data_IF_928878998158
#
_entry.id   IF_928878998158
#
_cell.length_a   1.000
_cell.length_b   1.000
_cell.length_c   1.000
_cell.angle_alpha   90.00
_cell.angle_beta   90.00
_cell.angle_gamma   90.00
#
_symmetry.space_group_name_H-M   'P 1'
#
loop_
_entity.id
_entity.type
_entity.pdbx_description
1 polymer ?
#
# COMPACT_ATOMS: atom_id res chain seq x y z
N UNK A 1 -18.94 3.01 -13.29
CA UNK A 1 -20.44 2.71 -13.76
C UNK A 1 -21.10 2.87 -12.93
N UNK A 2 -22.20 4.03 -13.22
CA UNK A 2 -23.11 4.10 -12.22
C UNK A 2 -24.54 2.56 -11.78
N UNK A 3 -24.71 2.27 -10.65
CA UNK A 3 -25.42 1.63 -10.80
C UNK A 3 -27.09 2.57 -10.11
N UNK A 4 -27.54 2.29 -10.94
CA UNK A 4 -28.99 2.79 -11.10
C UNK A 4 -29.60 1.82 -9.48
N UNK A 5 -30.29 2.22 -8.56
CA UNK A 5 -30.88 1.45 -7.77
C UNK A 5 -32.18 2.10 -7.50
N UNK A 6 -33.10 1.65 -7.14
CA UNK A 6 -34.63 2.32 -7.19
C UNK A 6 -34.99 1.93 -5.59
N UNK A 7 -35.11 2.87 -4.85
CA UNK A 7 -35.53 2.92 -3.53
C UNK A 7 -36.90 1.97 -3.26
N UNK A 8 -37.43 1.54 -2.05
CA UNK A 8 -38.39 0.84 -1.33
C UNK A 8 -39.98 1.96 -2.33
N UNK A 9 -39.20 3.34 -1.69
CA UNK A 9 -40.31 4.35 -2.54
C UNK A 9 -40.33 4.73 -3.89
N UNK A 10 -39.97 4.18 -4.45
CA UNK A 10 -40.23 4.05 -6.15
C UNK A 10 -39.24 5.45 -6.57
N UNK A 11 -38.63 5.98 -6.16
CA UNK A 11 -37.25 7.20 -6.15
C UNK A 11 -36.27 6.30 -7.08
N UNK A 12 -35.35 6.95 -7.76
CA UNK A 12 -34.49 6.56 -8.67
C UNK A 12 -33.75 7.11 -7.55
N UNK A 13 -32.37 6.14 -7.28
CA UNK A 13 -30.95 6.80 -6.93
C UNK A 13 -29.73 6.40 -8.02
N UNK A 14 -28.89 8.01 -8.38
CA UNK A 14 -27.59 7.39 -8.82
C UNK A 14 -26.66 7.03 -8.56
N UNK A 15 -26.13 5.75 -8.21
CA UNK A 15 -25.04 5.30 -7.58
C UNK A 15 -23.80 5.13 -8.61
N UNK A 16 -22.69 5.23 -7.40
CA UNK A 16 -21.45 5.45 -7.95
C UNK A 16 -21.32 3.28 -7.78
N UNK A 17 -20.56 2.98 -8.49
CA UNK A 17 -20.16 1.33 -8.13
C UNK A 17 -18.65 1.43 -8.72
N UNK A 18 -17.84 0.75 -7.43
CA UNK A 18 -16.73 0.76 -7.72
C UNK A 18 -15.92 0.25 -9.51
N UNK A 19 -15.13 0.83 -9.85
CA UNK A 19 -15.03 0.14 -11.12
C UNK A 19 -14.25 -0.84 -11.52
N UNK A 20 -12.79 -0.94 -10.55
CA UNK A 20 -12.37 -1.93 -10.38
C UNK A 20 -12.13 -3.13 -9.67
N UNK A 21 -11.91 -4.12 -9.50
CA UNK A 21 -11.34 -5.31 -8.07
C UNK A 21 -10.47 -4.85 -7.76
N UNK A 22 -10.57 -4.72 -6.42
CA UNK A 22 -9.24 -4.15 -5.44
C UNK A 22 -8.79 -5.12 -5.14
N UNK A 23 -7.22 -5.04 -5.01
CA UNK A 23 -6.49 -5.80 -4.03
C UNK A 23 -5.66 -5.12 -3.02
N UNK A 24 -5.39 -5.64 -1.74
CA UNK A 24 -4.23 -5.85 -0.53
C UNK A 24 -2.94 -5.79 -1.18
N UNK A 25 -1.76 -4.87 -0.55
CA UNK A 25 -0.35 -5.85 -1.11
C UNK A 25 0.00 -5.20 0.03
N UNK A 26 0.85 -6.08 1.32
CA UNK A 26 1.52 -5.80 2.46
C UNK A 26 3.01 -5.95 2.28
N UNK A 27 3.62 -4.75 2.59
CA UNK A 27 5.03 -5.26 2.66
C UNK A 27 5.88 -5.47 4.28
N UNK A 28 6.05 -6.14 4.27
CA UNK A 28 6.31 -7.58 5.26
C UNK A 28 7.49 -6.30 5.71
N UNK A 29 7.60 -6.84 6.80
CA UNK A 29 6.29 -7.61 8.46
C UNK A 29 5.77 -6.03 8.42
N UNK A 30 5.48 -4.85 8.41
CA UNK A 30 4.76 -3.99 9.22
C UNK A 30 3.92 -3.71 8.63
N UNK A 31 3.61 -4.04 7.38
CA UNK A 31 2.42 -3.65 6.46
C UNK A 31 1.44 -4.69 6.98
N UNK A 32 1.30 -6.27 7.34
CA UNK A 32 0.74 -6.96 8.15
C UNK A 32 -0.11 -6.44 9.03
N UNK A 33 0.27 -5.42 10.06
CA UNK A 33 -0.37 -5.00 10.94
C UNK A 33 -1.73 -3.88 10.16
N UNK A 34 -1.85 -3.80 8.39
CA UNK A 34 -3.06 -3.17 8.45
C UNK A 34 -3.95 -4.15 7.82
N UNK A 35 -3.23 -5.04 7.35
CA UNK A 35 -4.42 -6.28 7.03
C UNK A 35 -6.03 -6.29 7.07
N UNK A 36 -5.59 -6.35 8.68
CA UNK A 36 -6.26 -6.78 9.42
C UNK A 36 -7.49 -5.53 9.41
N UNK A 37 -7.68 -4.35 9.73
CA UNK A 37 -8.65 -3.14 9.07
C UNK A 37 -8.95 -3.15 7.79
N UNK A 38 -7.86 -3.23 6.34
CA UNK A 38 -8.43 -3.74 5.49
C UNK A 38 -9.68 -4.87 4.92
N UNK A 39 -9.57 -5.85 5.70
CA UNK A 39 -10.24 -7.13 5.89
C UNK A 39 -11.87 -6.62 6.03
N UNK A 40 -11.44 -6.33 7.57
CA UNK A 40 -13.09 -5.28 8.49
C UNK A 40 -13.63 -4.81 7.60
N UNK A 41 -12.91 -3.60 6.65
CA UNK A 41 -13.73 -2.86 5.59
C UNK A 41 -13.94 -3.68 4.19
N UNK A 42 -13.34 -4.71 4.25
CA UNK A 42 -13.89 -6.02 2.65
C UNK A 42 -13.50 -6.77 3.00
N UNK A 43 -14.65 -7.48 3.23
CA UNK A 43 -14.63 -9.09 3.45
C UNK A 43 -13.63 -10.18 2.75
N UNK A 44 -13.70 -9.77 1.64
CA UNK A 44 -13.60 -10.09 0.00
C UNK A 44 -11.84 -10.03 -0.55
N UNK A 45 -11.00 -8.94 0.08
CA UNK A 45 -10.05 -8.32 -0.47
C UNK A 45 -9.06 -9.61 -0.53
N UNK A 46 -8.06 -9.60 -1.97
CA UNK A 46 -7.25 -10.72 -1.93
C UNK A 46 -6.34 -9.37 -1.55
N UNK A 47 -5.13 -10.56 -0.89
CA UNK A 47 -4.12 -9.54 0.08
C UNK A 47 -2.84 -10.23 -0.71
N UNK A 48 -1.70 -9.79 -1.51
CA UNK A 48 -0.74 -9.65 -1.76
C UNK A 48 0.54 -9.82 -0.30
N UNK A 49 1.31 -10.26 -0.70
CA UNK A 49 2.84 -10.00 0.51
C UNK A 49 4.22 -9.79 -0.46
N UNK A 50 5.02 -8.70 -0.34
CA UNK A 50 6.29 -8.65 -0.52
C UNK A 50 6.89 -8.24 0.22
N UNK A 51 7.81 -9.04 0.31
CA UNK A 51 9.07 -9.22 2.00
C UNK A 51 10.86 -8.28 1.26
N UNK A 52 10.57 -7.40 1.83
CA UNK A 52 11.84 -6.37 1.15
C UNK A 52 12.20 -6.35 3.15
N UNK A 53 13.96 -6.08 2.93
CA UNK A 53 14.68 -6.03 3.99
C UNK A 53 15.89 -5.45 3.58
N UNK A 54 16.62 -4.16 4.47
CA UNK A 54 17.79 -3.66 4.27
C UNK A 54 19.07 -4.54 4.26
N UNK A 55 19.69 -4.25 3.49
CA UNK A 55 20.92 -5.38 3.39
C UNK A 55 22.25 -4.42 4.28
N UNK A 56 22.38 -4.99 5.39
CA UNK A 56 22.82 -3.79 6.61
C UNK A 56 25.08 -5.09 6.28
N UNK A 57 24.91 -5.59 5.49
CA UNK A 57 26.41 -6.26 5.29
C UNK A 57 27.22 -5.66 4.58
N UNK A 58 27.27 -4.55 3.89
CA UNK A 58 28.23 -3.44 3.46
C UNK A 58 28.12 -2.12 3.71
N UNK A 59 27.31 -1.66 5.03
CA UNK A 59 26.93 -0.26 4.83
C UNK A 59 26.36 0.65 3.78
N UNK A 60 25.65 -0.29 2.75
CA UNK A 60 25.02 -0.20 1.86
C UNK A 60 23.53 0.23 2.24
N UNK A 61 23.17 1.69 1.70
CA UNK A 61 21.43 1.45 2.24
C UNK A 61 20.57 0.66 0.90
N UNK A 62 21.26 -0.33 0.71
CA UNK A 62 20.68 -1.29 -0.47
C UNK A 62 19.44 -1.74 0.57
N UNK A 63 18.50 -2.10 -0.55
CA UNK A 63 16.87 -2.74 -0.21
C UNK A 63 16.71 -3.90 -1.11
N UNK A 64 16.60 -5.04 -0.84
CA UNK A 64 16.37 -6.26 -1.43
C UNK A 64 15.40 -6.68 -1.33
N UNK A 65 14.61 -7.65 -2.23
CA UNK A 65 13.30 -7.86 -2.65
C UNK A 65 13.71 -9.69 -1.71
N UNK A 66 13.27 -10.33 -1.00
CA UNK A 66 13.38 -11.63 -0.90
C UNK A 66 11.93 -12.55 -0.99
N UNK A 67 10.84 -11.61 -1.34
CA UNK A 67 9.53 -12.30 -1.28
C UNK A 67 8.43 -11.88 -2.23
N UNK A 68 8.20 -12.38 -3.23
CA UNK A 68 6.47 -11.68 -3.57
C UNK A 68 5.45 -12.68 -3.98
N UNK A 69 4.66 -12.45 -3.33
CA UNK A 69 3.32 -13.30 -3.55
C UNK A 69 2.05 -12.38 -3.54
N UNK A 70 2.25 -12.25 -5.17
CA UNK A 70 1.11 -10.99 -6.08
C UNK A 70 -0.43 -11.62 -6.25
N UNK A 71 -1.76 -11.19 -6.27
CA UNK A 71 -2.90 -11.86 -6.88
C UNK A 71 -2.86 -12.31 -8.03
N UNK A 72 -3.37 -13.15 -8.53
CA UNK A 72 -3.42 -13.33 -10.00
C UNK A 72 -4.33 -11.79 -10.64
N UNK A 73 -3.80 -11.61 -12.01
CA UNK A 73 -4.01 -10.55 -13.02
C UNK A 73 -4.21 -8.83 -11.70
N UNK A 74 -2.80 -8.78 -11.31
CA UNK A 74 -2.86 -7.54 -10.54
C UNK A 74 -2.71 -6.47 -11.15
N UNK A 75 -2.68 -6.59 -12.43
CA UNK A 75 -2.47 -5.39 -13.58
C UNK A 75 -3.14 -4.54 -13.85
N UNK A 76 -4.56 -5.50 -13.82
CA UNK A 76 -5.37 -5.02 -14.19
C UNK A 76 -6.52 -4.36 -12.43
N UNK A 77 -5.84 -4.43 -11.61
CA UNK A 77 -6.69 -4.13 -10.42
C UNK A 77 -6.34 -2.73 -9.77
N UNK A 78 -6.62 -2.39 -8.74
CA UNK A 78 -6.76 -1.08 -7.69
C UNK A 78 -5.70 -1.79 -6.83
N UNK A 79 -4.67 -1.23 -6.63
CA UNK A 79 -4.09 -1.83 -5.67
C UNK A 79 -3.58 -1.00 -4.37
N UNK A 80 -3.78 -1.37 -3.12
CA UNK A 80 -3.31 -0.50 -2.00
C UNK A 80 -2.22 -1.27 -1.41
N UNK A 81 -1.43 -0.58 -1.53
CA UNK A 81 0.05 -0.86 -0.98
C UNK A 81 0.17 -0.56 0.52
N UNK A 82 0.28 -1.43 1.09
CA UNK A 82 0.20 -0.87 2.79
C UNK A 82 1.58 -0.71 3.40
N UNK A 83 1.88 0.47 4.00
CA UNK A 83 3.39 0.28 4.91
C UNK A 83 2.93 1.51 5.61
N UNK A 84 3.45 1.22 7.01
CA UNK A 84 3.00 2.58 8.25
C UNK A 84 3.84 3.55 8.81
N UNK A 85 4.87 2.85 7.76
CA UNK A 85 5.75 3.84 8.03
C UNK A 85 6.81 4.32 7.48
N UNK A 86 6.51 5.36 6.98
CA UNK A 86 7.35 5.90 5.48
C UNK A 86 8.61 6.79 6.10
N UNK A 87 9.99 6.23 6.13
CA UNK A 87 11.14 6.91 6.45
C UNK A 87 11.64 7.34 4.77
N UNK A 88 12.56 6.83 4.82
CA UNK A 88 13.44 7.49 3.85
C UNK A 88 12.45 7.12 2.27
N UNK A 89 11.89 6.29 2.30
CA UNK A 89 10.81 5.50 1.27
C UNK A 89 11.71 4.73 0.05
N UNK A 90 13.09 4.54 0.60
CA UNK A 90 13.35 3.29 -0.51
C UNK A 90 12.78 2.19 -0.47
N UNK A 91 12.21 1.35 0.91
CA UNK A 91 11.44 -0.18 0.98
C UNK A 91 9.95 0.01 0.09
N UNK A 92 9.56 1.75 -0.25
CA UNK A 92 8.54 1.80 -1.17
C UNK A 92 8.64 1.82 -2.06
N UNK A 93 9.81 2.44 -2.59
CA UNK A 93 10.05 2.42 -4.04
C UNK A 93 10.30 0.83 -4.62
N UNK A 94 11.36 -0.08 -3.58
CA UNK A 94 11.48 -1.00 -4.20
C UNK A 94 10.14 -1.69 -4.31
N UNK A 95 9.13 -1.62 -3.47
CA UNK A 95 8.07 -2.38 -3.82
C UNK A 95 7.13 -2.31 -5.17
N UNK A 96 7.34 -0.79 -5.82
CA UNK A 96 6.89 0.15 -6.66
C UNK A 96 7.21 -0.52 -7.83
N UNK A 97 8.93 -0.73 -7.94
CA UNK A 97 9.57 -1.39 -8.90
C UNK A 97 9.01 -2.74 -8.59
N UNK A 98 8.66 -3.92 -7.56
CA UNK A 98 7.86 -4.95 -7.70
C UNK A 98 6.88 -4.54 -8.70
N UNK A 99 5.85 -4.10 -7.83
CA UNK A 99 4.85 -3.73 -8.93
C UNK A 99 4.91 -3.75 -10.58
N UNK A 100 6.11 -2.46 -10.82
CA UNK A 100 6.18 -2.65 -12.02
C UNK A 100 6.18 -3.77 -12.97
N UNK A 101 7.24 -4.64 -12.37
CA UNK A 101 7.55 -6.10 -12.82
C UNK A 101 6.64 -7.00 -13.25
N UNK A 102 5.27 -6.66 -12.83
CA UNK A 102 3.53 -7.53 -12.65
C UNK A 102 2.53 -6.43 -13.75
N UNK A 103 3.62 -5.86 -14.42
CA UNK A 103 3.07 -4.90 -15.56
C UNK A 103 2.03 -4.33 -14.55
N UNK A 104 1.93 -3.40 -13.26
CA UNK A 104 1.08 -2.76 -12.55
C UNK A 104 1.06 -0.96 -12.91
N UNK A 105 0.32 -0.64 -13.64
CA UNK A 105 0.21 0.91 -14.19
C UNK A 105 0.39 1.55 -12.64
N UNK A 106 0.91 2.66 -12.53
CA UNK A 106 1.41 3.14 -10.95
C UNK A 106 -0.05 4.49 -10.93
N UNK A 107 -1.02 4.71 -11.88
CA UNK A 107 -1.78 5.28 -11.69
C UNK A 107 -2.96 4.62 -10.58
N UNK A 108 -2.98 3.08 -10.66
CA UNK A 108 -3.55 2.15 -10.11
C UNK A 108 -3.24 1.94 -8.50
N UNK A 109 -1.79 2.24 -8.48
CA UNK A 109 -1.09 1.95 -7.01
C UNK A 109 -1.73 3.51 -5.94
N UNK A 110 -2.44 3.13 -5.00
CA UNK A 110 -2.70 3.99 -3.88
C UNK A 110 -1.73 3.71 -2.34
N UNK A 111 -0.37 3.99 -1.71
CA UNK A 111 -0.22 3.65 -1.16
C UNK A 111 -0.27 4.04 0.54
N UNK A 112 -0.89 3.50 1.41
CA UNK A 112 -1.70 3.76 2.20
C UNK A 112 -0.28 3.91 3.89
N UNK A 113 -0.15 5.05 4.16
CA UNK A 113 0.68 4.60 5.12
C UNK A 113 -0.01 5.68 6.36
N UNK A 114 0.71 5.19 7.99
CA UNK A 114 0.16 5.78 9.13
C UNK A 114 0.63 7.26 9.18
N UNK A 115 2.57 7.07 9.29
CA UNK A 115 3.33 8.20 9.72
C UNK A 115 4.26 7.96 8.11
N UNK A 116 4.42 9.96 7.85
CA UNK A 116 5.63 9.90 6.84
C UNK A 116 6.56 11.03 7.17
N UNK A 117 7.77 10.85 7.04
CA UNK A 117 8.72 11.68 6.74
C UNK A 117 8.72 12.77 5.33
N UNK A 118 8.45 14.12 5.57
CA UNK A 118 8.68 15.09 4.27
C UNK A 118 10.00 14.77 3.50
N UNK A 119 11.05 14.00 3.75
CA UNK A 119 12.13 13.56 2.81
C UNK A 119 11.84 12.35 1.96
N UNK A 120 10.90 11.39 2.92
CA UNK A 120 10.95 9.96 2.33
C UNK A 120 9.72 10.39 1.42
N UNK A 121 8.45 11.30 2.09
CA UNK A 121 7.22 11.34 0.61
C UNK A 121 7.76 12.62 -0.54
N UNK A 122 8.92 13.16 -0.29
CA UNK A 122 9.66 13.39 -1.55
C UNK A 122 10.18 12.81 -2.39
N UNK A 123 10.70 11.91 -1.80
CA UNK A 123 11.87 10.73 -2.87
C UNK A 123 10.99 10.22 -3.54
N UNK A 124 9.49 9.29 -2.54
CA UNK A 124 8.67 8.84 -3.36
C UNK A 124 8.01 8.78 -4.64
N UNK A 125 7.44 10.33 -4.32
CA UNK A 125 6.82 11.31 -5.26
C UNK A 125 7.37 11.36 -6.31
N UNK A 126 8.93 12.03 -6.18
CA UNK A 126 9.61 12.63 -7.60
C UNK A 126 9.63 11.58 -8.30
N UNK A 127 9.52 10.50 -8.18
CA UNK A 127 10.06 9.45 -8.55
C UNK A 127 8.95 8.63 -9.67
N UNK A 128 7.69 9.05 -8.61
CA UNK A 128 6.59 8.41 -8.64
C UNK A 128 5.17 9.45 -8.91
N UNK A 129 5.40 10.70 -9.85
CA UNK A 129 4.57 11.79 -9.57
C UNK A 129 3.19 11.37 -9.98
N UNK A 130 2.39 10.10 -10.55
CA UNK A 130 1.27 9.61 -10.49
C UNK A 130 0.44 8.76 -9.18
N UNK A 131 1.52 8.80 -8.51
CA UNK A 131 1.25 7.41 -7.71
C UNK A 131 0.33 8.76 -6.23
N UNK A 132 -1.16 8.06 -5.74
CA UNK A 132 -1.59 8.86 -4.55
C UNK A 132 -1.00 7.82 -3.44
N UNK A 133 -0.84 8.45 -2.74
CA UNK A 133 -0.79 8.64 -1.11
C UNK A 133 -1.44 9.12 -0.16
N UNK A 134 -2.01 7.94 0.87
CA UNK A 134 -3.59 8.39 1.69
C UNK A 134 -2.26 8.10 2.95
N UNK A 135 -2.26 9.13 4.00
CA UNK A 135 -0.87 9.26 5.05
C UNK A 135 -2.09 9.88 6.28
N UNK A 136 -1.93 9.18 7.69
CA UNK A 136 -2.72 9.80 8.83
C UNK A 136 -1.81 11.22 9.50
N UNK A 137 -0.33 11.00 9.30
CA UNK A 137 0.37 12.02 9.63
C UNK A 137 1.27 12.42 9.17
N UNK A 138 2.45 13.50 9.12
CA UNK A 138 3.24 13.84 7.80
C UNK A 138 4.33 14.75 9.47
N UNK A 139 5.34 13.51 9.58
CA UNK A 139 6.51 14.38 10.86
C UNK A 139 7.84 14.46 10.70
N UNK A 140 8.43 15.06 10.65
CA UNK A 140 10.19 15.11 10.27
C UNK A 140 10.37 13.79 11.21
N UNK A 141 9.75 13.39 12.27
CA UNK A 141 10.72 11.67 12.80
C UNK A 141 9.44 11.00 13.14
N UNK A 142 9.65 9.83 12.00
CA UNK A 142 8.94 8.90 12.03
C UNK A 142 9.34 7.75 13.23
N UNK A 143 7.90 6.89 13.76
CA UNK A 143 8.55 5.83 14.50
C UNK A 143 9.33 5.05 14.60
N UNK A 144 10.19 3.92 15.29
CA UNK A 144 11.39 3.25 14.88
C UNK A 144 10.93 2.14 14.95
N UNK A 145 9.86 1.65 15.84
CA UNK A 145 9.37 0.35 16.48
C UNK A 145 7.99 -0.17 16.48
N UNK A 146 7.06 0.50 15.51
CA UNK A 146 6.02 0.23 15.18
C UNK A 146 5.47 -1.34 15.11
N UNK A 147 6.32 -2.02 14.26
CA UNK A 147 6.85 -3.24 13.68
C UNK A 147 6.83 -4.14 15.65
N UNK A 148 7.87 -3.69 16.20
CA UNK A 148 7.70 -4.50 17.43
C UNK A 148 6.74 -4.56 18.40
N UNK A 149 6.48 -3.03 18.29
CA UNK A 149 5.53 -3.10 19.58
C UNK A 149 4.35 -3.05 18.76
N UNK A 150 4.16 -3.36 17.47
CA UNK A 150 2.26 -4.27 17.14
C UNK A 150 2.56 -5.69 17.21
N UNK A 151 3.18 -6.11 17.20
CA UNK A 151 3.40 -7.69 17.18
C UNK A 151 4.21 -8.37 18.35
N UNK A 152 4.39 -7.58 19.43
CA UNK A 152 4.60 -7.53 20.87
C UNK A 152 6.09 -8.44 21.12
N UNK A 153 7.29 -8.20 19.83
CA UNK A 153 8.46 -8.73 19.97
C UNK A 153 9.40 -8.21 20.39
N UNK A 154 9.23 -7.84 21.85
CA UNK A 154 10.28 -7.12 22.37
C UNK A 154 11.64 -8.03 22.69
#
# INVERSE_FOLDING_TARGET
SFANSTFLSGHLFHGVKFLRGNCGVSVVRSGEAMERGLRDCCRSIRIGKILIQANNEDGSNDVKVYYAKLPPNISQRKILLMYPILGSGNTVLKALDVLRTYDVPMENVILLTLFVSPEGLRNVLVRNPVLRVVTSEVHPVVPTHFGQRYFGTS
#
